data_IF_692067385013
#
_entry.id   IF_692067385013
#
_cell.length_a   1.000
_cell.length_b   1.000
_cell.length_c   1.000
_cell.angle_alpha   90.00
_cell.angle_beta   90.00
_cell.angle_gamma   90.00
#
_symmetry.space_group_name_H-M   'P 1'
#
loop_
_entity.id
_entity.type
_entity.pdbx_description
1 polymer ?
#
# COMPACT_ATOMS: atom_id res chain seq x y z
N UNK A 1 -22.47 0.97 -22.75
CA UNK A 1 -20.42 1.01 -22.59
C UNK A 1 -20.45 0.85 -20.81
N UNK A 2 -19.16 -0.07 -20.99
CA UNK A 2 -18.31 -0.63 -19.73
C UNK A 2 -18.46 0.87 -19.28
N UNK A 3 -18.66 0.57 -17.83
CA UNK A 3 -18.90 1.82 -17.13
C UNK A 3 -16.87 2.22 -16.84
N UNK A 4 -16.69 3.37 -17.17
CA UNK A 4 -14.97 3.43 -16.85
C UNK A 4 -14.83 3.74 -15.40
N UNK A 5 -13.80 2.29 -15.27
CA UNK A 5 -13.13 2.42 -13.72
C UNK A 5 -12.63 4.07 -12.95
N UNK A 6 -13.43 4.04 -11.78
CA UNK A 6 -13.19 5.52 -11.39
C UNK A 6 -12.66 5.27 -10.25
N UNK A 7 -11.65 4.38 -9.73
CA UNK A 7 -11.19 3.61 -8.75
C UNK A 7 -9.62 3.09 -9.18
N UNK A 8 -8.38 3.40 -9.00
CA UNK A 8 -7.28 2.99 -9.35
C UNK A 8 -6.45 2.44 -8.07
N UNK A 9 -6.30 1.34 -7.45
CA UNK A 9 -5.20 0.50 -6.22
C UNK A 9 -4.26 0.47 -6.88
N UNK A 10 -2.93 1.27 -6.47
CA UNK A 10 -1.60 0.60 -6.64
C UNK A 10 -1.48 -0.37 -5.46
N UNK A 11 -1.27 -1.55 -5.34
CA UNK A 11 -1.18 -3.11 -4.53
C UNK A 11 0.65 -3.17 -4.87
N UNK A 12 0.78 -3.71 -3.14
CA UNK A 12 2.78 -4.16 -3.34
C UNK A 12 3.30 -3.85 -1.81
N UNK A 13 3.73 -4.95 -1.47
CA UNK A 13 4.55 -4.86 -0.31
C UNK A 13 5.30 -3.72 -0.15
N UNK A 14 5.25 -3.25 1.22
CA UNK A 14 5.88 -2.12 1.27
C UNK A 14 7.15 -2.18 0.91
N UNK A 15 7.84 -1.04 0.62
CA UNK A 15 9.03 -0.65 -0.02
C UNK A 15 9.67 -0.80 -1.75
N UNK A 16 8.52 -1.80 -2.46
CA UNK A 16 8.28 -2.17 -3.68
C UNK A 16 7.85 -0.80 -4.47
N UNK A 17 7.80 0.68 -4.06
CA UNK A 17 7.98 1.49 -5.16
C UNK A 17 6.87 1.96 -5.53
N UNK A 18 5.83 1.82 -4.43
CA UNK A 18 4.17 1.95 -4.78
C UNK A 18 4.08 3.64 -5.07
N UNK A 19 5.30 4.78 -3.74
CA UNK A 19 4.80 5.82 -4.09
C UNK A 19 5.51 6.43 -5.03
N UNK A 20 6.27 5.49 -5.75
CA UNK A 20 7.29 6.08 -6.83
C UNK A 20 6.01 6.14 -8.46
N UNK A 21 5.94 4.60 -8.29
CA UNK A 21 4.49 5.17 -9.27
C UNK A 21 3.89 5.75 -9.52
N UNK A 22 3.11 5.49 -7.87
CA UNK A 22 2.38 7.00 -7.86
C UNK A 22 2.33 8.63 -8.61
N UNK A 23 3.77 8.31 -8.47
CA UNK A 23 3.94 9.99 -8.45
C UNK A 23 4.10 10.05 -10.46
N UNK A 24 4.44 9.00 -11.29
CA UNK A 24 4.69 8.62 -12.52
C UNK A 24 3.17 8.94 -13.13
N UNK A 25 2.24 8.56 -12.48
CA UNK A 25 1.16 8.81 -12.94
C UNK A 25 0.18 10.00 -12.48
N UNK A 26 0.56 11.05 -11.87
CA UNK A 26 0.18 12.19 -11.30
C UNK A 26 -0.56 13.35 -12.20
N UNK A 27 -0.55 12.97 -13.53
CA UNK A 27 -0.77 13.90 -14.65
C UNK A 27 -1.86 12.60 -15.50
N UNK A 28 -2.55 11.47 -15.34
CA UNK A 28 -3.24 10.53 -15.68
C UNK A 28 -4.77 10.90 -14.91
N UNK A 29 -6.25 10.40 -15.47
CA UNK A 29 -7.22 10.59 -14.54
C UNK A 29 -7.26 10.45 -13.54
N UNK A 30 -6.89 9.40 -12.99
CA UNK A 30 -6.39 9.13 -11.14
C UNK A 30 -5.25 10.17 -10.32
N UNK A 31 -5.05 10.81 -11.10
CA UNK A 31 -4.04 11.67 -10.31
C UNK A 31 -3.00 10.99 -10.03
N UNK A 32 -2.16 11.60 -8.96
CA UNK A 32 -1.29 10.75 -8.16
C UNK A 32 -1.82 10.13 -6.58
N UNK A 33 -2.02 8.29 -7.02
CA UNK A 33 -2.77 7.36 -5.66
C UNK A 33 -1.97 8.45 -4.40
N UNK A 34 -2.89 8.29 -3.54
CA UNK A 34 -2.54 8.84 -2.44
C UNK A 34 -2.71 7.61 -1.15
N UNK A 35 -2.56 7.53 -0.07
CA UNK A 35 -2.94 6.58 1.16
C UNK A 35 -4.20 7.36 1.90
N UNK A 36 -5.27 5.73 2.09
CA UNK A 36 -6.50 6.42 2.91
C UNK A 36 -6.19 5.61 3.63
N UNK A 37 -5.89 4.49 4.29
CA UNK A 37 -5.65 3.34 5.39
C UNK A 37 -7.01 3.29 6.20
N UNK A 38 -7.79 3.81 5.65
CA UNK A 38 -9.37 4.02 6.45
C UNK A 38 -10.16 2.84 5.90
N UNK A 39 -10.26 2.43 4.89
CA UNK A 39 -11.17 1.65 3.93
C UNK A 39 -11.48 0.57 4.73
N UNK A 40 -10.32 -0.74 4.43
CA UNK A 40 -11.09 -1.71 5.58
C UNK A 40 -11.04 -1.54 6.73
N UNK A 41 -10.56 -0.62 7.11
CA UNK A 41 -10.36 -0.50 8.94
C UNK A 41 -11.75 -0.23 9.30
N UNK A 42 -12.42 0.64 8.37
CA UNK A 42 -13.69 1.20 9.50
C UNK A 42 -15.16 0.42 8.54
N UNK A 43 -14.85 -0.14 7.18
CA UNK A 43 -15.48 -1.49 6.81
C UNK A 43 -15.74 -2.47 7.82
N UNK A 44 -14.70 -3.09 8.12
CA UNK A 44 -15.11 -4.27 9.22
C UNK A 44 -15.46 -3.28 10.26
N UNK A 45 -15.80 -2.49 11.08
CA UNK A 45 -16.42 -2.08 12.22
C UNK A 45 -17.88 -1.35 11.66
N UNK A 46 -18.24 -1.51 10.41
CA UNK A 46 -19.66 -0.63 10.24
C UNK A 46 -20.83 -1.75 11.20
N UNK A 47 -20.96 -3.05 11.10
CA UNK A 47 -21.70 -3.36 12.62
C UNK A 47 -21.81 -2.78 13.78
N UNK A 48 -20.45 -2.76 13.94
CA UNK A 48 -20.75 -1.72 15.66
C UNK A 48 -20.77 -0.20 15.33
N UNK A 49 -20.86 0.57 14.02
CA UNK A 49 -21.55 1.84 13.63
C UNK A 49 -23.02 1.86 14.02
N UNK A 50 -23.33 1.09 13.07
CA UNK A 50 -24.92 0.73 12.70
C UNK A 50 -25.50 1.52 11.53
N UNK A 51 -26.47 1.65 11.01
CA UNK A 51 -26.93 2.35 10.09
C UNK A 51 -26.51 3.53 9.69
N UNK A 52 -25.94 3.49 8.66
CA UNK A 52 -25.35 5.29 7.91
C UNK A 52 -26.59 5.86 7.15
N UNK A 53 -28.01 5.61 7.02
CA UNK A 53 -28.70 6.64 6.79
C UNK A 53 -29.50 7.09 8.47
N UNK A 54 -28.74 6.70 9.54
CA UNK A 54 -28.88 7.75 10.76
C UNK A 54 -27.83 8.68 10.55
N UNK A 55 -28.22 9.96 10.67
CA UNK A 55 -27.12 11.26 10.57
C UNK A 55 -25.92 11.27 11.91
N UNK A 56 -26.69 10.91 13.04
CA UNK A 56 -25.64 10.52 14.18
C UNK A 56 -24.58 9.58 13.76
N UNK A 57 -24.66 8.22 13.31
CA UNK A 57 -23.63 7.33 12.87
C UNK A 57 -22.96 7.43 11.99
N UNK A 58 -23.36 7.95 10.92
CA UNK A 58 -22.91 8.56 9.88
C UNK A 58 -21.88 9.92 10.22
N UNK A 59 -22.28 10.49 11.17
CA UNK A 59 -21.43 11.47 11.79
C UNK A 59 -20.42 10.59 12.54
N UNK A 60 -20.60 10.30 13.54
CA UNK A 60 -19.61 9.62 13.75
C UNK A 60 -18.53 8.74 13.31
N UNK A 61 -18.85 7.99 12.33
CA UNK A 61 -17.91 7.08 11.02
C UNK A 61 -17.08 8.29 10.35
N UNK A 62 -17.62 9.67 10.03
CA UNK A 62 -17.08 10.82 8.95
C UNK A 62 -16.41 11.26 10.03
N UNK A 63 -16.46 11.51 11.30
CA UNK A 63 -15.52 12.11 12.41
C UNK A 63 -14.21 10.89 12.79
N UNK A 64 -14.45 10.33 12.95
CA UNK A 64 -13.49 9.11 12.96
C UNK A 64 -12.56 8.69 11.88
N UNK A 65 -12.86 8.70 10.52
CA UNK A 65 -12.29 9.16 9.36
C UNK A 65 -11.51 10.02 9.30
N UNK A 66 -12.37 11.36 9.51
CA UNK A 66 -11.31 12.90 9.70
C UNK A 66 -9.87 12.99 10.42
N UNK A 67 -10.09 12.24 11.67
CA UNK A 67 -9.09 12.12 12.93
C UNK A 67 -8.06 11.29 12.30
N UNK A 68 -7.93 10.14 10.81
CA UNK A 68 -6.68 9.68 10.88
C UNK A 68 -5.84 10.33 10.20
N UNK A 69 -4.69 10.27 11.09
CA UNK A 69 -3.46 10.80 10.61
C UNK A 69 -3.22 11.01 9.08
N UNK A 70 -3.47 10.12 7.85
CA UNK A 70 -3.37 10.44 6.82
C UNK A 70 -4.81 11.55 6.43
N UNK A 71 -5.79 11.07 6.78
CA UNK A 71 -6.89 12.28 6.05
C UNK A 71 -6.90 13.48 6.65
N UNK A 72 -6.03 13.61 7.82
CA UNK A 72 -6.15 15.15 8.35
C UNK A 72 -4.74 15.86 7.59
N UNK A 73 -3.85 15.06 6.81
CA UNK A 73 -3.24 16.27 5.80
C UNK A 73 -3.98 16.52 4.54
N UNK A 74 -5.41 16.17 4.05
CA UNK A 74 -5.88 16.13 3.44
C UNK A 74 -6.27 17.70 3.34
N UNK A 75 -6.48 18.18 5.12
CA UNK A 75 -6.74 19.30 5.50
C UNK A 75 -8.54 19.76 4.75
N UNK A 76 -9.10 18.88 4.98
CA UNK A 76 -10.65 18.79 4.20
C UNK A 76 -11.69 20.11 5.12
N UNK A 77 -12.34 20.69 4.66
CA UNK A 77 -13.44 21.57 5.03
C UNK A 77 -14.71 21.32 4.57
N UNK A 78 -15.24 20.14 5.39
CA UNK A 78 -16.66 19.31 5.28
C UNK A 78 -17.37 19.69 6.34
N UNK A 79 -18.89 20.41 5.78
CA UNK A 79 -19.82 20.54 6.89
C UNK A 79 -20.54 18.73 6.63
N UNK A 80 -20.48 18.39 7.88
CA UNK A 80 -20.93 16.82 8.11
C UNK A 80 -22.73 16.57 7.50
N UNK A 81 -23.30 18.04 7.72
CA UNK A 81 -24.70 17.76 7.48
C UNK A 81 -24.60 17.98 5.91
N UNK A 82 -24.38 19.13 5.42
CA UNK A 82 -24.65 19.08 4.09
C UNK A 82 -23.65 17.85 3.01
N UNK A 83 -22.52 17.11 3.84
CA UNK A 83 -22.47 16.22 2.89
C UNK A 83 -23.15 14.83 3.45
N UNK A 84 -23.72 14.81 4.19
CA UNK A 84 -25.09 13.71 4.58
C UNK A 84 -26.39 14.07 3.17
N UNK A 85 -26.78 15.40 3.77
CA UNK A 85 -27.67 15.79 2.44
C UNK A 85 -27.68 15.17 1.21
N UNK A 86 -25.97 15.62 0.95
CA UNK A 86 -25.75 15.48 -0.82
C UNK A 86 -25.78 13.60 -0.95
N UNK A 87 -26.05 12.70 -0.39
CA UNK A 87 -26.26 11.49 -0.14
C UNK A 87 -28.16 10.98 -1.20
N UNK A 88 -28.61 11.57 -0.47
CA UNK A 88 -30.08 11.90 -0.87
C UNK A 88 -30.82 10.56 -0.50
N UNK A 89 -30.36 10.57 1.13
CA UNK A 89 -31.01 9.39 1.37
C UNK A 89 -30.11 7.70 1.16
N UNK A 90 -29.35 7.95 0.26
CA UNK A 90 -28.85 6.13 -0.16
C UNK A 90 -27.27 6.55 0.31
N UNK A 91 -27.10 6.61 1.73
CA UNK A 91 -25.69 6.28 2.22
C UNK A 91 -25.39 5.27 2.74
N UNK A 92 -24.37 4.41 1.85
CA UNK A 92 -23.54 3.49 1.74
C UNK A 92 -21.74 3.85 2.32
N UNK A 93 -20.99 3.15 2.81
CA UNK A 93 -20.09 3.13 2.89
C UNK A 93 -19.19 3.51 1.96
N UNK A 94 -19.12 2.26 0.86
CA UNK A 94 -18.21 2.68 -0.87
C UNK A 94 -18.68 4.27 -1.10
N UNK A 95 -20.17 4.78 -1.04
CA UNK A 95 -20.32 6.00 -1.33
C UNK A 95 -19.56 7.07 -0.52
N UNK A 96 -19.79 7.15 0.73
CA UNK A 96 -18.45 7.71 1.64
C UNK A 96 -17.27 7.90 1.11
N UNK A 97 -17.10 7.00 0.99
CA UNK A 97 -15.42 6.44 0.70
C UNK A 97 -14.61 7.19 -0.72
N UNK A 98 -15.71 7.12 -2.00
CA UNK A 98 -15.85 7.70 -3.17
C UNK A 98 -15.76 9.14 -3.07
N UNK A 99 -16.86 9.70 -2.16
CA UNK A 99 -16.89 11.03 -2.08
C UNK A 99 -15.97 11.88 -1.46
N UNK A 100 -15.24 11.14 -0.36
CA UNK A 100 -14.46 11.82 0.39
C UNK A 100 -13.42 11.47 -0.46
N UNK A 101 -12.35 10.56 -1.10
CA UNK A 101 -11.71 10.62 -1.92
C UNK A 101 -11.88 11.46 -3.56
N UNK A 102 -12.91 11.92 -3.72
CA UNK A 102 -12.72 12.70 -4.56
C UNK A 102 -13.08 13.97 -4.14
N UNK A 103 -12.84 14.58 -2.92
CA UNK A 103 -12.55 15.97 -2.71
C UNK A 103 -10.66 16.04 -2.52
N UNK A 104 -9.97 15.03 -2.50
CA UNK A 104 -8.83 14.87 -1.63
C UNK A 104 -7.73 14.56 -3.40
N UNK A 105 -8.91 14.10 -4.41
CA UNK A 105 -7.94 14.14 -5.73
C UNK A 105 -7.54 15.59 -6.50
N UNK A 106 -6.15 15.16 -7.20
CA UNK A 106 -5.56 16.88 -8.00
C UNK A 106 -6.59 16.84 -8.56
N UNK A 107 -6.77 18.31 -9.09
CA UNK A 107 -7.97 19.58 -9.91
C UNK A 107 -7.69 18.93 -11.47
N UNK A 108 -6.57 18.38 -11.84
CA UNK A 108 -6.92 17.64 -13.08
C UNK A 108 -7.74 16.25 -13.35
N UNK A 109 -7.32 15.56 -12.19
CA UNK A 109 -7.76 13.96 -12.00
C UNK A 109 -9.23 13.86 -12.20
N UNK A 110 -10.19 13.75 -12.84
CA UNK A 110 -11.48 13.00 -12.50
C UNK A 110 -11.94 11.89 -11.98
N UNK A 111 -10.63 10.97 -11.49
CA UNK A 111 -11.07 9.84 -10.89
C UNK A 111 -10.26 10.08 -9.52
N UNK A 112 -10.24 8.68 -8.55
CA UNK A 112 -9.44 8.93 -7.66
C UNK A 112 -8.15 7.79 -7.55
N UNK A 113 -7.05 7.32 -7.02
CA UNK A 113 -6.24 6.26 -6.48
C UNK A 113 -5.91 6.56 -5.19
N UNK A 114 -5.44 4.99 -4.56
CA UNK A 114 -5.10 4.71 -3.33
C UNK A 114 -3.83 4.08 -3.64
N UNK A 115 -2.71 3.88 -2.68
CA UNK A 115 -1.32 3.07 -2.43
C UNK A 115 -1.28 2.62 -1.34
N UNK A 116 -1.98 2.39 -0.85
CA UNK A 116 -2.09 2.26 0.94
C UNK A 116 -1.30 0.85 1.13
N UNK A 117 0.03 0.48 1.82
CA UNK A 117 0.74 -0.32 1.04
C UNK A 117 -0.01 -2.24 1.97
N UNK A 118 -0.38 -1.86 2.84
CA UNK A 118 -1.30 -3.19 3.26
C UNK A 118 -2.77 -3.46 2.50
N UNK A 119 -3.20 -3.02 1.87
CA UNK A 119 -4.35 -3.00 1.01
C UNK A 119 -4.38 -4.37 -0.01
N UNK A 120 -2.83 -4.59 -0.35
CA UNK A 120 -2.88 -6.09 -0.58
C UNK A 120 -3.08 -6.83 -0.29
N UNK A 121 -3.11 -7.06 1.23
CA UNK A 121 -3.85 -8.23 2.08
C UNK A 121 -5.06 -8.42 2.52
N UNK A 122 -5.95 -7.02 1.46
CA UNK A 122 -7.20 -6.42 1.94
C UNK A 122 -8.19 -6.84 0.78
N UNK A 123 -7.73 -7.22 -0.43
CA UNK A 123 -7.92 -7.10 -1.74
C UNK A 123 -9.38 -7.98 -2.43
N UNK A 124 -9.69 -8.56 -1.44
CA UNK A 124 -11.29 -9.39 -1.82
C UNK A 124 -11.85 -8.29 -0.91
N UNK A 125 -11.63 -7.49 0.56
CA UNK A 125 -12.58 -6.69 0.75
C UNK A 125 -12.54 -5.31 -0.21
N UNK A 126 -11.54 -4.79 -0.49
CA UNK A 126 -11.87 -3.94 -1.56
C UNK A 126 -12.45 -4.00 -2.96
N UNK A 127 -12.12 -5.27 -3.63
CA UNK A 127 -12.74 -5.53 -4.81
C UNK A 127 -14.53 -5.71 -3.78
N UNK A 128 -14.84 -6.40 -2.79
CA UNK A 128 -16.08 -6.26 -2.85
C UNK A 128 -17.05 -4.96 -2.39
N UNK A 129 -16.62 -3.46 -1.95
CA UNK A 129 -16.56 -2.19 -2.53
C UNK A 129 -16.89 -1.91 -3.27
N UNK A 130 -16.22 -2.09 -4.17
CA UNK A 130 -15.42 -1.61 -5.58
C UNK A 130 -14.96 -2.62 -6.72
N UNK A 131 -16.51 -3.44 -7.36
CA UNK A 131 -15.72 -4.48 -8.02
C UNK A 131 -15.45 -4.08 -9.51
N UNK A 132 -16.34 -2.99 -9.57
CA UNK A 132 -15.37 -2.28 -10.83
C UNK A 132 -13.97 -1.18 -11.12
N UNK A 133 -13.20 -1.48 -10.02
CA UNK A 133 -12.17 -1.03 -9.52
C UNK A 133 -10.91 -1.70 -10.50
N UNK A 134 -9.95 -1.00 -10.92
CA UNK A 134 -8.50 -1.36 -11.36
C UNK A 134 -7.34 -1.28 -10.62
N UNK A 135 -6.33 -2.34 -10.80
CA UNK A 135 -5.54 -2.76 -9.70
C UNK A 135 -4.12 -2.33 -10.89
N UNK A 136 -3.04 -1.81 -10.20
CA UNK A 136 -1.61 -2.24 -10.83
C UNK A 136 -0.65 -2.74 -9.45
N UNK A 137 -0.67 -3.89 -9.91
CA UNK A 137 0.34 -4.85 -8.96
C UNK A 137 1.69 -4.82 -9.01
N UNK A 138 2.36 -3.86 -8.23
CA UNK A 138 3.90 -3.62 -8.26
C UNK A 138 4.80 -4.54 -7.44
N UNK A 139 5.19 -5.37 -8.22
CA UNK A 139 6.33 -6.26 -7.15
C UNK A 139 7.85 -5.68 -7.11
N UNK A 140 8.90 -6.20 -6.32
CA UNK A 140 9.72 -6.05 -6.09
C UNK A 140 10.78 -6.75 -5.16
N UNK A 141 11.75 -7.20 -5.70
CA UNK A 141 12.78 -8.06 -4.78
C UNK A 141 12.78 -7.99 -3.80
N UNK A 142 12.14 -9.17 -2.99
CA UNK A 142 11.81 -9.57 -1.65
C UNK A 142 13.54 -8.81 -0.91
N UNK A 143 14.59 -9.31 -0.99
CA UNK A 143 15.52 -9.19 -0.39
C UNK A 143 16.21 -7.99 -0.86
N UNK A 144 15.91 -6.94 -1.36
CA UNK A 144 15.85 -5.81 -1.74
C UNK A 144 14.94 -5.41 -0.80
N UNK A 145 13.97 -5.40 -0.58
CA UNK A 145 12.55 -4.70 0.10
C UNK A 145 13.30 -5.05 1.69
N UNK A 146 14.02 -5.99 1.62
CA UNK A 146 14.28 -6.09 2.83
C UNK A 146 15.57 -5.85 3.87
N UNK A 147 16.00 -5.36 2.86
CA UNK A 147 17.33 -4.29 3.47
C UNK A 147 16.54 -2.76 3.12
N UNK A 148 15.54 -2.35 3.04
CA UNK A 148 15.05 -1.30 3.36
C UNK A 148 13.89 -1.44 4.31
N UNK A 149 13.40 -2.25 4.69
CA UNK A 149 12.82 -2.82 5.87
C UNK A 149 13.54 -2.70 7.11
N UNK A 150 14.27 -3.44 7.45
CA UNK A 150 15.17 -3.32 8.28
C UNK A 150 15.89 -2.06 9.24
N UNK A 151 15.69 -0.98 8.07
CA UNK A 151 15.83 0.36 8.78
C UNK A 151 14.46 1.09 9.53
N UNK A 152 13.56 0.37 9.32
CA UNK A 152 12.24 1.18 9.54
C UNK A 152 11.85 0.21 11.42
N UNK A 153 11.95 0.93 12.12
CA UNK A 153 11.19 0.67 13.76
C UNK A 153 9.79 0.01 13.74
N UNK A 154 9.12 0.37 12.71
CA UNK A 154 7.72 -0.32 12.38
C UNK A 154 7.67 -1.07 11.36
N UNK A 155 8.83 -1.81 10.89
CA UNK A 155 8.78 -2.81 10.13
C UNK A 155 9.37 -4.66 10.86
N UNK A 156 9.33 -5.40 10.51
CA UNK A 156 10.19 -6.84 10.68
C UNK A 156 11.54 -6.56 11.17
N UNK A 157 12.06 -7.33 12.53
CA UNK A 157 13.30 -6.60 13.27
C UNK A 157 14.32 -7.56 12.60
N UNK A 158 14.46 -8.61 11.60
CA UNK A 158 15.15 -9.42 11.17
C UNK A 158 14.94 -10.07 10.25
N UNK A 159 15.61 -10.42 9.17
CA UNK A 159 15.52 -11.15 7.99
C UNK A 159 14.73 -12.41 7.86
N UNK A 160 14.07 -12.88 8.80
CA UNK A 160 13.49 -14.14 8.65
C UNK A 160 12.04 -13.66 8.51
N UNK A 161 11.96 -12.72 9.68
CA UNK A 161 10.69 -11.85 9.63
C UNK A 161 10.04 -11.22 8.60
N UNK A 162 11.11 -10.44 7.49
CA UNK A 162 10.81 -9.77 6.48
C UNK A 162 11.16 -10.61 5.45
N UNK A 163 11.52 -11.99 5.30
CA UNK A 163 11.10 -12.91 4.13
C UNK A 163 9.74 -13.43 4.32
N UNK A 164 9.11 -13.83 5.47
CA UNK A 164 8.13 -14.00 5.72
C UNK A 164 6.50 -13.15 5.46
N UNK A 165 7.35 -11.93 5.93
CA UNK A 165 6.40 -10.20 5.27
C UNK A 165 6.15 -10.53 4.13
N UNK A 166 6.93 -10.51 3.57
CA UNK A 166 7.07 -10.28 1.91
C UNK A 166 6.54 -11.33 1.12
N UNK A 167 6.82 -12.29 1.69
CA UNK A 167 6.05 -13.80 1.44
C UNK A 167 4.61 -13.51 1.49
N UNK A 168 4.11 -13.84 2.73
CA UNK A 168 2.74 -13.51 3.23
C UNK A 168 2.03 -12.69 2.39
N UNK A 169 2.36 -11.20 2.22
CA UNK A 169 2.09 -9.96 1.24
C UNK A 169 1.78 -10.64 -0.06
N UNK A 170 2.86 -10.79 -0.89
CA UNK A 170 2.87 -11.61 -1.95
C UNK A 170 2.58 -12.78 -2.01
N UNK A 171 1.36 -13.55 -1.48
CA UNK A 171 0.82 -14.85 -1.82
C UNK A 171 0.16 -14.68 -3.06
N UNK A 172 -0.23 -15.44 -4.16
CA UNK A 172 -0.76 -15.49 -5.25
C UNK A 172 -2.40 -15.72 -4.45
N UNK A 173 -3.65 -15.50 -4.97
CA UNK A 173 -5.02 -15.63 -4.92
C UNK A 173 -5.76 -16.38 -5.86
N UNK A 174 -7.07 -16.50 -5.96
CA UNK A 174 -7.99 -16.77 -7.01
C UNK A 174 -8.40 -15.48 -7.75
N UNK A 175 -8.37 -14.77 -6.67
CA UNK A 175 -8.98 -13.23 -7.27
C UNK A 175 -7.83 -12.36 -8.16
N UNK A 176 -6.61 -12.27 -7.59
CA UNK A 176 -5.53 -11.84 -8.38
C UNK A 176 -5.78 -12.55 -9.68
N UNK A 177 -5.73 -13.92 -9.97
CA UNK A 177 -5.97 -14.58 -11.04
C UNK A 177 -6.84 -14.00 -11.95
N UNK A 178 -7.84 -13.80 -11.35
CA UNK A 178 -9.41 -13.40 -12.10
C UNK A 178 -9.21 -11.94 -12.55
N UNK A 179 -9.01 -11.26 -11.91
CA UNK A 179 -8.92 -9.48 -12.00
C UNK A 179 -7.84 -9.88 -13.26
N UNK A 180 -6.96 -10.29 -13.02
CA UNK A 180 -5.52 -9.97 -14.39
C UNK A 180 -6.90 -10.63 -15.54
N UNK A 181 -7.12 -11.47 -15.24
CA UNK A 181 -8.24 -12.63 -16.41
C UNK A 181 -8.90 -11.32 -17.02
N UNK A 182 -9.96 -10.76 -16.11
CA UNK A 182 -10.77 -9.79 -16.64
C UNK A 182 -10.32 -8.41 -16.59
N UNK A 183 -8.91 -8.12 -17.11
CA UNK A 183 -8.08 -6.97 -17.63
C UNK A 183 -8.07 -5.81 -16.55
N UNK A 184 -8.59 -5.97 -14.78
CA UNK A 184 -8.59 -5.14 -14.06
C UNK A 184 -7.46 -4.93 -13.00
N UNK A 185 -6.72 -6.28 -13.67
CA UNK A 185 -5.32 -6.26 -12.76
C UNK A 185 -3.94 -6.15 -14.13
N UNK A 186 -2.87 -5.35 -13.65
CA UNK A 186 -1.75 -5.72 -14.15
C UNK A 186 -0.31 -5.76 -13.19
N UNK A 187 0.10 -6.39 -13.33
CA UNK A 187 1.70 -7.09 -12.66
C UNK A 187 2.66 -6.32 -12.89
N UNK A 188 3.47 -5.17 -12.56
CA UNK A 188 4.91 -4.55 -13.10
C UNK A 188 5.56 -5.68 -12.08
N UNK A 189 6.91 -5.75 -12.76
CA UNK A 189 8.41 -4.95 -11.67
C UNK A 189 8.58 -4.05 -11.53
N UNK A 190 9.36 -3.68 -10.70
CA UNK A 190 9.93 -2.47 -10.08
C UNK A 190 11.00 -2.30 -10.63
N UNK A 191 11.64 -3.26 -11.17
CA UNK A 191 12.91 -3.32 -12.01
C UNK A 191 12.96 -3.03 -13.25
N UNK A 192 12.04 -3.91 -13.77
CA UNK A 192 11.61 -3.55 -15.08
C UNK A 192 11.27 -2.28 -15.18
N UNK A 193 10.43 -0.92 -14.47
CA UNK A 193 10.27 0.24 -14.17
C UNK A 193 11.18 1.31 -14.14
N UNK A 194 12.40 0.52 -13.42
CA UNK A 194 13.75 1.01 -13.98
C UNK A 194 14.70 1.02 -15.29
N UNK A 195 14.53 -0.39 -15.44
CA UNK A 195 15.31 -0.79 -16.30
C UNK A 195 15.07 0.05 -17.81
N UNK A 196 13.65 -0.43 -18.44
CA UNK A 196 13.13 -0.31 -19.67
C UNK A 196 12.04 0.80 -19.07
N UNK A 197 11.93 2.00 -18.49
CA UNK A 197 10.95 2.71 -18.15
C UNK A 197 9.92 3.40 -18.69
N UNK A 198 10.08 3.49 -20.10
CA UNK A 198 9.48 4.28 -21.27
C UNK A 198 7.92 3.35 -21.45
N UNK A 199 8.35 1.84 -21.54
CA UNK A 199 7.96 0.65 -22.05
C UNK A 199 6.62 0.09 -21.39
N UNK A 200 7.94 -0.25 -19.85
CA UNK A 200 6.66 -0.44 -19.00
C UNK A 200 5.58 0.92 -18.93
N UNK A 201 6.09 2.13 -18.89
CA UNK A 201 5.03 2.85 -18.49
C UNK A 201 4.49 3.05 -19.28
N UNK A 202 4.27 2.77 -20.34
CA UNK A 202 3.58 3.05 -21.49
C UNK A 202 2.78 2.02 -21.66
N UNK A 203 2.93 0.71 -21.03
CA UNK A 203 2.19 -0.28 -21.08
C UNK A 203 1.09 -0.28 -19.90
N UNK A 204 1.87 0.74 -18.33
CA UNK A 204 0.61 0.97 -17.56
C UNK A 204 -0.22 2.26 -18.06
N UNK A 205 0.10 2.80 -18.91
CA UNK A 205 -0.95 3.74 -19.07
C UNK A 205 -1.92 3.38 -20.27
N UNK A 206 -1.65 1.97 -21.26
CA UNK A 206 -2.31 1.60 -22.18
C UNK A 206 -3.87 0.74 -21.18
N UNK A 207 -2.73 0.14 -20.32
CA UNK A 207 -3.85 -0.75 -19.36
C UNK A 207 -5.03 0.30 -18.53
N UNK A 208 -4.90 1.20 -17.96
CA UNK A 208 -5.24 2.53 -17.70
C UNK A 208 -6.25 3.18 -18.29
N UNK A 209 -5.82 2.64 -19.63
CA UNK A 209 -6.91 3.64 -21.15
C UNK A 209 -6.39 4.87 -21.41
N UNK A 210 -5.15 5.60 -20.80
CA UNK A 210 -5.01 6.64 -20.94
C UNK A 210 -3.94 7.20 -22.59
N UNK A 211 -4.14 8.16 -22.81
CA UNK A 211 -2.93 8.40 -24.23
C UNK A 211 -1.91 8.66 -24.00
N UNK A 212 -0.90 7.74 -23.98
CA UNK A 212 0.45 7.94 -24.00
C UNK A 212 1.09 8.46 -24.50
N UNK A 213 0.83 9.87 -24.38
CA UNK A 213 1.82 11.21 -25.30
C UNK A 213 2.86 11.60 -25.09
N UNK A 214 3.65 11.83 -25.76
CA UNK A 214 5.45 12.06 -25.66
C UNK A 214 5.11 12.98 -24.36
N UNK A 215 4.21 13.99 -24.63
CA UNK A 215 4.22 14.65 -23.23
C UNK A 215 4.68 14.52 -21.90
N UNK A 216 3.57 13.33 -21.57
CA UNK A 216 2.83 12.74 -20.51
C UNK A 216 4.05 11.95 -20.13
N UNK A 217 4.81 10.92 -20.71
CA UNK A 217 5.68 10.18 -21.11
C UNK A 217 7.11 10.97 -20.70
N UNK A 218 7.08 12.06 -21.45
CA UNK A 218 8.43 12.97 -20.97
C UNK A 218 8.29 13.62 -19.60
N UNK A 219 7.07 13.68 -19.12
CA UNK A 219 7.14 14.49 -17.71
C UNK A 219 7.22 13.39 -16.67
N UNK A 220 6.84 12.16 -16.76
CA UNK A 220 6.85 11.03 -15.98
C UNK A 220 8.13 10.54 -15.90
N UNK A 221 9.24 10.45 -16.80
CA UNK A 221 9.78 10.19 -17.03
C UNK A 221 11.38 10.91 -16.58
N UNK A 222 11.13 12.21 -16.95
CA UNK A 222 11.99 13.03 -15.67
C UNK A 222 11.78 13.20 -14.03
N UNK A 223 11.18 12.57 -13.27
CA UNK A 223 11.02 12.18 -11.96
C UNK A 223 11.93 10.64 -11.78
N UNK A 224 12.12 9.90 -13.11
CA UNK A 224 13.06 8.46 -12.48
C UNK A 224 13.92 8.93 -11.57
N UNK A 225 14.30 8.07 -10.56
CA UNK A 225 15.40 8.20 -9.82
C UNK A 225 15.91 6.90 -10.18
N UNK A 226 17.66 7.01 -10.68
CA UNK A 226 18.39 5.82 -10.84
C UNK A 226 18.34 5.08 -9.97
N UNK A 227 18.71 3.43 -10.48
CA UNK A 227 19.96 2.75 -9.87
C UNK A 227 19.71 1.68 -8.12
N UNK A 228 18.09 2.18 -7.86
CA UNK A 228 17.41 1.61 -6.54
C UNK A 228 17.62 0.05 -6.58
N UNK A 229 17.84 -0.78 -7.15
CA UNK A 229 17.85 -1.98 -7.58
C UNK A 229 19.31 -3.49 -7.25
N UNK A 230 18.82 -4.91 -6.73
CA UNK A 230 19.52 -5.87 -7.02
C UNK A 230 20.90 -5.22 -5.75
N UNK A 231 20.37 -4.69 -4.75
CA UNK A 231 21.56 -4.10 -4.03
C UNK A 231 21.91 -5.50 -2.48
N UNK A 232 20.91 -6.19 -2.76
CA UNK A 232 21.18 -7.43 -1.86
C UNK A 232 22.05 -8.64 -2.55
N UNK A 233 22.75 -8.65 -3.63
CA UNK A 233 23.73 -8.90 -4.38
C UNK A 233 25.31 -8.83 -3.51
N UNK A 234 25.01 -7.45 -2.90
CA UNK A 234 26.73 -6.84 -2.61
C UNK A 234 26.51 -7.08 -0.96
N UNK A 235 25.40 -6.31 -0.85
CA UNK A 235 25.11 -6.47 0.66
C UNK A 235 24.79 -7.92 2.06
N UNK A 236 24.08 -8.49 1.26
CA UNK A 236 23.75 -10.12 2.23
C UNK A 236 25.12 -10.87 2.14
N UNK A 237 25.16 -10.83 3.33
CA UNK A 237 26.00 -12.09 3.59
C UNK A 237 25.36 -13.81 2.88
N UNK A 238 26.54 -14.89 2.94
CA UNK A 238 26.00 -15.81 2.55
C UNK A 238 24.76 -16.46 2.79
N UNK A 239 25.23 -16.20 4.61
CA UNK A 239 23.57 -16.83 5.84
C UNK A 239 22.60 -15.82 5.38
N UNK A 240 22.95 -14.43 5.43
CA UNK A 240 21.73 -14.01 4.77
C UNK A 240 20.58 -14.20 3.64
N UNK A 241 21.52 -14.42 2.67
CA UNK A 241 20.95 -15.12 1.56
C UNK A 241 19.99 -16.68 1.76
N UNK A 242 20.95 -17.06 2.39
CA UNK A 242 20.44 -18.37 2.78
C UNK A 242 18.93 -18.76 3.78
N UNK A 243 19.02 -17.18 4.79
CA UNK A 243 18.15 -17.03 5.27
C UNK A 243 16.84 -16.86 4.80
N UNK A 244 16.69 -15.50 4.33
CA UNK A 244 15.79 -15.01 3.18
C UNK A 244 15.66 -16.14 2.26
N UNK A 245 16.14 -16.29 1.39
CA UNK A 245 15.62 -17.52 0.25
C UNK A 245 14.92 -18.92 0.74
N UNK A 246 15.56 -19.60 1.75
CA UNK A 246 14.96 -20.85 2.57
C UNK A 246 14.02 -20.21 3.00
N UNK A 247 13.58 -19.39 3.20
CA UNK A 247 11.80 -18.39 3.67
C UNK A 247 11.48 -18.38 2.72
N UNK A 248 11.28 -17.62 0.94
CA UNK A 248 10.43 -16.79 0.43
C UNK A 248 10.79 -17.27 -1.20
N UNK A 249 11.85 -18.37 -1.27
CA UNK A 249 12.05 -18.92 -2.72
C UNK A 249 10.81 -19.04 -3.64
N UNK A 250 10.11 -19.60 -3.24
CA UNK A 250 8.89 -20.33 -4.14
C UNK A 250 8.37 -18.80 -4.60
N UNK A 251 7.95 -17.62 -3.95
CA UNK A 251 7.51 -17.09 -3.91
C UNK A 251 8.54 -15.94 -4.85
N UNK A 252 9.98 -16.03 -4.96
CA UNK A 252 10.89 -15.35 -5.60
C UNK A 252 10.49 -15.78 -6.66
N UNK A 253 10.62 -17.17 -7.36
CA UNK A 253 10.84 -17.77 -9.00
C UNK A 253 9.27 -17.47 -8.71
N UNK A 254 8.03 -17.18 -8.89
CA UNK A 254 7.08 -16.98 -8.71
C UNK A 254 7.23 -15.63 -9.75
N UNK A 255 7.97 -14.46 -9.17
CA UNK A 255 8.18 -13.55 -9.80
C UNK A 255 9.64 -13.16 -10.79
N UNK A 256 10.18 -14.83 -11.06
CA UNK A 256 11.37 -14.84 -12.15
C UNK A 256 12.57 -14.13 -11.03
N UNK A 257 12.52 -13.85 -9.97
CA UNK A 257 13.60 -13.68 -9.14
C UNK A 257 14.53 -14.95 -9.50
N UNK A 258 15.68 -14.67 -9.38
CA UNK A 258 16.67 -15.76 -9.32
C UNK A 258 17.24 -16.64 -7.65
N UNK A 259 16.93 -17.09 -7.77
CA UNK A 259 17.15 -17.76 -5.94
C UNK A 259 18.55 -19.04 -5.93
N UNK A 260 19.54 -19.27 -5.40
CA UNK A 260 20.49 -20.48 -4.57
C UNK A 260 20.05 -21.30 -3.82
N UNK A 261 19.10 -20.89 -2.64
CA UNK A 261 18.86 -21.54 -2.17
C UNK A 261 17.09 -21.96 -2.16
N UNK A 262 16.82 -23.30 -2.19
CA UNK A 262 15.18 -23.72 -2.05
C UNK A 262 14.19 -23.37 -0.71
N UNK A 263 13.28 -23.69 -0.70
CA UNK A 263 12.45 -23.34 0.41
C UNK A 263 12.33 -24.41 0.69
N UNK A 264 12.36 -23.98 2.61
CA UNK A 264 12.61 -25.25 3.39
C UNK A 264 12.08 -24.50 4.92
N UNK A 265 11.43 -25.69 5.78
CA UNK A 265 10.98 -25.29 7.56
C UNK A 265 12.73 -25.39 7.66
N UNK A 266 12.61 -24.24 8.38
CA UNK A 266 14.00 -23.31 9.92
C UNK A 266 13.35 -22.89 10.80
N UNK A 267 13.55 -24.70 11.51
CA UNK A 267 12.55 -24.43 13.00
C UNK A 267 13.40 -23.91 14.06
N UNK A 268 14.80 -24.16 14.17
CA UNK A 268 15.13 -23.41 15.24
C UNK A 268 15.29 -21.89 14.78
N UNK A 269 15.80 -21.50 13.57
CA UNK A 269 15.67 -20.33 12.97
C UNK A 269 14.10 -19.46 13.53
N UNK A 270 13.32 -19.99 13.47
CA UNK A 270 12.18 -19.55 13.54
C UNK A 270 11.43 -19.05 14.82
N UNK A 271 11.89 -20.00 15.69
CA UNK A 271 11.55 -19.47 17.32
C UNK A 271 13.07 -18.80 17.60
N UNK A 272 14.03 -18.73 17.13
CA UNK A 272 15.18 -17.70 17.75
C UNK A 272 14.78 -16.00 17.05
N UNK A 273 14.47 -16.07 16.19
CA UNK A 273 13.95 -14.69 15.20
C UNK A 273 12.54 -14.31 15.66
N UNK A 274 11.12 -15.38 16.52
CA UNK A 274 10.64 -15.18 16.92
C UNK A 274 10.35 -14.51 18.11
N UNK A 275 11.35 -15.04 19.07
CA UNK A 275 12.08 -13.91 20.26
C UNK A 275 12.54 -12.69 20.13
N UNK A 276 13.22 -13.00 19.02
CA UNK A 276 14.25 -11.76 18.90
C UNK A 276 13.17 -10.68 18.38
N UNK A 277 11.90 -10.69 17.32
CA UNK A 277 11.36 -10.05 17.00
C UNK A 277 10.06 -9.38 18.57
N UNK A 278 9.45 -10.65 19.39
CA UNK A 278 8.95 -9.79 20.26
C UNK A 278 9.41 -9.27 21.41
N UNK A 279 10.83 -9.43 21.79
CA UNK A 279 11.61 -8.96 22.35
C UNK A 279 12.39 -7.61 22.03
N UNK A 280 11.94 -6.96 20.36
CA UNK A 280 12.34 -5.48 19.88
C UNK A 280 11.42 -5.27 19.96
N UNK A 281 9.73 -5.96 19.98
CA UNK A 281 9.11 -4.98 20.03
C UNK A 281 8.36 -4.69 21.07
N UNK A 282 8.37 -5.32 22.51
CA UNK A 282 8.78 -4.92 23.91
C UNK A 282 9.33 -3.75 24.06
N UNK A 283 10.53 -4.31 23.99
CA UNK A 283 11.85 -2.99 23.94
C UNK A 283 11.02 -1.33 23.20
N UNK A 284 10.34 -1.59 22.17
CA UNK A 284 9.63 -0.17 20.95
C UNK A 284 8.58 0.42 22.06
N UNK A 285 7.87 -0.68 22.46
CA UNK A 285 6.36 -0.05 22.72
C UNK A 285 6.90 0.10 24.66
N UNK A 286 7.90 -0.52 25.48
CA UNK A 286 8.01 -0.10 26.49
C UNK A 286 9.04 1.53 26.05
N UNK A 287 9.91 1.71 25.08
CA UNK A 287 10.27 3.42 24.72
C UNK A 287 9.09 4.30 24.47
N UNK A 288 8.52 3.67 23.94
CA UNK A 288 6.77 4.72 23.55
C UNK A 288 5.64 5.14 24.41
N UNK A 289 5.88 4.02 25.21
CA UNK A 289 4.86 4.25 26.42
C UNK A 289 5.57 4.85 27.63
N UNK A 290 6.50 4.41 27.81
CA UNK A 290 7.63 4.77 29.39
C UNK A 290 8.25 5.85 28.79
N UNK A 291 9.03 5.89 27.82
CA UNK A 291 10.06 7.03 27.53
C UNK A 291 9.53 8.26 27.21
N UNK A 292 8.61 8.28 26.00
CA UNK A 292 7.75 9.22 25.21
C UNK A 292 6.45 9.39 26.48
N UNK A 293 6.19 8.87 27.32
CA UNK A 293 5.17 9.31 28.01
C UNK A 293 5.91 10.18 29.27
N UNK A 294 7.17 10.10 29.33
CA UNK A 294 7.68 10.55 30.64
C UNK A 294 7.97 12.05 29.91
N UNK A 295 8.17 12.10 28.99
CA UNK A 295 9.41 13.48 28.04
C UNK A 295 7.91 14.18 27.55
N UNK A 296 6.63 13.57 27.15
CA UNK A 296 5.37 14.04 27.28
C UNK A 296 4.76 14.81 28.33
N UNK A 297 5.55 14.05 29.84
CA UNK A 297 4.44 14.66 30.87
C UNK A 297 5.54 15.46 31.33
N UNK A 298 6.87 15.42 31.51
CA UNK A 298 7.60 16.43 31.70
C UNK A 298 9.13 17.18 31.65
N UNK A 299 8.65 16.80 29.80
CA UNK A 299 9.39 17.76 29.18
C UNK A 299 8.94 18.71 28.10
N UNK A 300 7.67 18.40 27.76
CA UNK A 300 6.66 18.77 27.05
C UNK A 300 7.20 18.93 25.46
N UNK A 301 7.28 17.74 25.48
CA UNK A 301 7.68 17.18 23.94
C UNK A 301 6.15 16.80 22.81
N UNK A 302 6.39 17.15 22.13
CA UNK A 302 5.00 17.04 21.36
C UNK A 302 4.91 15.67 20.91
N UNK A 303 4.05 14.72 21.40
CA UNK A 303 3.60 13.51 21.03
C UNK A 303 4.23 13.20 19.03
N UNK A 304 5.14 12.54 18.95
CA UNK A 304 5.44 12.58 17.67
C UNK A 304 6.21 13.27 16.53
N UNK A 305 7.20 14.13 17.17
CA UNK A 305 8.08 14.94 16.79
C UNK A 305 8.84 14.12 15.87
N UNK A 306 8.93 13.55 14.95
CA UNK A 306 10.14 12.96 14.21
C UNK A 306 9.65 13.61 12.55
#
# INVERSE_FOLDING_TARGET
>A
MASEAKQLFILGAPRSGTTFLASLLSKTRFGSPFETHFIPKYYKKLNKIGDLNNFKNFQLLLNRILRERPVMQWRLRINSKEFYESFNGDVTYPKIVNKLCALNRSTEAICWGDKTPWYLGELDLINSMFPDAIYIYIVRDGRDVALSLLQKEWGPNNLYACARYWKNLNSQTELISELERNNQLIKIKYENLLDNPHDTLKRVLTFLKEEASDELLKFSLAKLKGNNKNKWVDRFSNFERYVFESTASTTLQRFGYPVKYQEKNLPILSVLFWVHDKVKWSIFFLKTNIIDGIKIKYFGKQPFSD
#
